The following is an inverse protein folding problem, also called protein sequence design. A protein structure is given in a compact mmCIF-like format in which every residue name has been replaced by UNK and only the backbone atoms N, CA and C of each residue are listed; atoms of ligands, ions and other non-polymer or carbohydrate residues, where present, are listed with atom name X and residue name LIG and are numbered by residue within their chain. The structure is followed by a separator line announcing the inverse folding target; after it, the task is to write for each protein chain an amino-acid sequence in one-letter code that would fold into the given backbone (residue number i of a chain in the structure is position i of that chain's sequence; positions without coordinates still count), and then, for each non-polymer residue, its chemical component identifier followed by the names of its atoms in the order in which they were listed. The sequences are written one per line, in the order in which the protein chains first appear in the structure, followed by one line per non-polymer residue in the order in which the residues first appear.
data_IF_498867987145
#
_entry.id   IF_498867987145
#
_cell.length_a   1.000
_cell.length_b   1.000
_cell.length_c   1.000
_cell.angle_alpha   90.00
_cell.angle_beta   90.00
_cell.angle_gamma   90.00
#
_symmetry.space_group_name_H-M   'P 1'
#
loop_
_entity.id
_entity.type
_entity.pdbx_description
1 polymer ?
#
# COMPACT_ATOMS: atom_id res chain seq x y z
N UNK A 1 25.37 -17.15 -10.09
CA UNK A 1 24.62 -15.31 -9.88
C UNK A 1 23.28 -15.61 -9.51
N UNK A 2 22.24 -16.70 -9.76
CA UNK A 2 20.67 -16.80 -9.65
C UNK A 2 20.45 -16.80 -8.20
N UNK A 3 21.30 -16.75 -7.20
CA UNK A 3 21.57 -17.30 -5.48
C UNK A 3 21.37 -16.20 -4.52
N UNK A 4 21.39 -14.56 -5.36
CA UNK A 4 21.29 -13.49 -4.85
C UNK A 4 20.00 -12.67 -4.98
N UNK A 5 20.01 -11.55 -4.18
CA UNK A 5 18.13 -10.88 -4.31
C UNK A 5 18.93 -10.29 -5.64
N UNK A 6 19.36 -9.71 -5.59
CA UNK A 6 19.97 -9.02 -6.44
C UNK A 6 19.88 -9.51 -8.16
N UNK A 7 20.41 -10.63 -8.11
CA UNK A 7 20.02 -11.68 -9.46
C UNK A 7 18.77 -12.00 -9.84
N UNK A 8 18.17 -12.59 -8.76
CA UNK A 8 16.70 -12.74 -9.05
C UNK A 8 15.85 -11.36 -9.01
N UNK A 9 15.60 -10.36 -8.45
CA UNK A 9 15.19 -9.38 -9.18
C UNK A 9 15.52 -8.77 -10.62
N UNK A 10 16.82 -9.05 -10.71
CA UNK A 10 17.22 -8.44 -12.22
C UNK A 10 16.46 -9.73 -13.33
N UNK A 11 16.59 -11.06 -12.77
CA UNK A 11 15.82 -11.73 -13.87
C UNK A 11 14.40 -11.89 -14.10
N UNK A 12 13.69 -11.64 -13.27
CA UNK A 12 12.23 -12.11 -12.90
C UNK A 12 11.48 -11.00 -12.85
N UNK A 13 12.05 -9.95 -12.46
CA UNK A 13 11.13 -8.42 -11.86
C UNK A 13 10.46 -8.29 -10.61
N UNK A 14 10.90 -9.41 -9.40
CA UNK A 14 10.70 -9.97 -8.25
C UNK A 14 11.33 -10.51 -7.64
N UNK A 15 11.14 -10.72 -6.24
CA UNK A 15 12.38 -11.53 -5.51
C UNK A 15 11.32 -11.66 -3.98
N UNK A 16 10.94 -13.41 -3.40
CA UNK A 16 9.83 -13.03 -2.73
C UNK A 16 10.74 -13.59 -1.28
N UNK A 17 10.80 -13.18 -0.49
CA UNK A 17 11.82 -13.64 0.94
C UNK A 17 10.66 -14.07 1.48
N UNK A 18 10.34 -15.09 2.18
CA UNK A 18 9.60 -15.28 3.10
C UNK A 18 10.39 -15.10 4.63
N UNK A 19 9.05 -15.13 5.63
CA UNK A 19 9.64 -14.90 6.92
C UNK A 19 10.14 -13.72 7.15
N UNK A 20 10.03 -12.53 6.15
CA UNK A 20 10.91 -11.49 6.54
C UNK A 20 10.47 -10.64 7.86
N UNK A 21 9.55 -10.27 8.25
CA UNK A 21 8.90 -9.59 9.73
C UNK A 21 8.87 -11.28 10.41
N UNK A 22 8.73 -11.35 11.62
CA UNK A 22 7.93 -11.90 12.67
C UNK A 22 6.61 -11.95 12.95
N UNK A 23 6.00 -12.90 13.43
CA UNK A 23 4.23 -13.43 13.56
C UNK A 23 3.81 -12.18 14.30
N UNK A 24 4.87 -11.38 15.39
CA UNK A 24 4.55 -10.61 16.47
C UNK A 24 4.79 -9.32 15.53
N UNK A 25 5.98 -9.18 14.43
CA UNK A 25 6.01 -7.75 14.01
C UNK A 25 4.56 -7.58 13.36
N UNK A 26 4.32 -8.46 12.28
CA UNK A 26 3.37 -8.72 11.48
C UNK A 26 1.76 -8.11 12.33
N UNK A 27 1.53 -9.12 13.52
CA UNK A 27 0.42 -8.66 14.76
C UNK A 27 0.82 -7.34 14.79
N UNK A 28 1.47 -6.85 15.16
CA UNK A 28 1.52 -5.10 14.87
C UNK A 28 1.50 -4.19 14.31
N UNK A 29 1.70 -4.55 13.07
CA UNK A 29 1.72 -3.63 12.00
C UNK A 29 -0.06 -4.06 11.92
N UNK A 30 -0.82 -4.91 11.79
CA UNK A 30 -2.21 -5.04 11.69
C UNK A 30 -2.62 -4.23 12.62
N UNK A 31 -2.51 -4.20 13.96
CA UNK A 31 -3.31 -3.91 15.34
C UNK A 31 -3.01 -2.05 14.87
N UNK A 32 -1.82 -1.97 14.12
CA UNK A 32 -1.94 -0.17 13.66
C UNK A 32 -2.95 -0.24 12.61
N UNK A 33 -2.93 -0.99 11.52
CA UNK A 33 -3.92 -1.08 10.37
C UNK A 33 -5.35 -1.21 10.53
N UNK A 34 -5.70 -1.91 12.01
CA UNK A 34 -6.82 -1.96 12.96
C UNK A 34 -7.41 -0.65 13.67
N UNK A 35 -6.39 0.00 13.41
CA UNK A 35 -6.71 1.14 14.73
C UNK A 35 -7.10 2.11 14.26
N UNK A 36 -6.79 2.17 12.50
CA UNK A 36 -6.80 3.55 11.51
C UNK A 36 -8.05 3.42 11.33
N UNK A 37 -9.11 2.39 11.12
CA UNK A 37 -10.38 1.62 11.12
C UNK A 37 -11.19 2.40 12.25
N UNK A 38 -10.91 2.60 13.06
CA UNK A 38 -11.76 3.04 14.36
C UNK A 38 -11.56 4.19 14.42
N UNK A 39 -10.62 5.45 13.80
CA UNK A 39 -10.30 7.19 14.06
C UNK A 39 -10.18 7.18 12.31
N UNK A 40 -11.84 7.04 11.87
CA UNK A 40 -12.08 7.79 10.46
C UNK A 40 -12.70 8.83 10.68
N UNK A 41 -12.07 9.58 9.57
CA UNK A 41 -12.27 10.82 9.18
C UNK A 41 -13.57 11.04 9.39
N UNK A 42 -14.05 12.18 9.47
CA UNK A 42 -15.52 12.46 9.96
C UNK A 42 -16.86 12.27 8.47
N UNK A 43 -17.81 12.51 8.76
CA UNK A 43 -18.84 11.93 7.72
C UNK A 43 -18.87 13.22 6.40
N UNK A 44 -18.56 14.52 6.50
CA UNK A 44 -18.16 15.64 5.39
C UNK A 44 -16.91 15.07 4.63
N UNK A 45 -16.32 14.72 5.45
CA UNK A 45 -14.59 14.10 4.77
C UNK A 45 -14.78 12.74 3.93
N UNK A 46 -15.70 11.72 4.38
CA UNK A 46 -16.42 10.58 3.51
C UNK A 46 -17.21 11.07 1.86
N UNK A 47 -17.55 11.98 2.55
CA UNK A 47 -18.50 12.67 1.72
C UNK A 47 -17.46 12.67 0.21
N UNK A 48 -16.43 13.37 0.22
CA UNK A 48 -15.41 13.46 -0.72
C UNK A 48 -15.17 12.44 -2.15
N UNK A 49 -15.86 10.73 -1.12
CA UNK A 49 -15.53 9.78 -1.78
C UNK A 49 -16.49 9.16 -2.23
N UNK A 50 -17.64 9.74 -2.12
CA UNK A 50 -19.19 9.08 -2.36
C UNK A 50 -19.36 9.50 -4.29
N UNK A 51 -20.01 8.67 -4.69
CA UNK A 51 -20.20 8.97 -6.32
C UNK A 51 -21.64 9.41 -6.35
N UNK A 52 -22.21 10.27 -7.37
CA UNK A 52 -21.64 10.52 -8.89
C UNK A 52 -21.65 11.40 -9.79
N UNK A 53 -21.34 12.44 -9.21
CA UNK A 53 -21.75 14.09 -9.82
C UNK A 53 -19.95 14.61 -10.72
N UNK A 54 -19.74 14.78 -10.96
CA UNK A 54 -18.86 15.70 -11.59
C UNK A 54 -17.73 16.61 -10.74
N UNK A 55 -18.67 17.49 -10.58
CA UNK A 55 -18.32 18.07 -9.19
C UNK A 55 -17.21 17.34 -7.86
N UNK A 56 -17.79 16.23 -7.66
CA UNK A 56 -17.03 15.35 -6.48
C UNK A 56 -16.20 14.47 -6.99
N UNK A 57 -15.56 14.50 -8.38
CA UNK A 57 -14.41 13.66 -8.81
C UNK A 57 -13.15 14.55 -8.90
N UNK A 58 -13.42 15.77 -8.90
CA UNK A 58 -12.29 16.72 -9.06
C UNK A 58 -12.01 16.74 -7.15
N UNK A 59 -12.60 16.80 -6.65
CA UNK A 59 -12.26 16.94 -5.04
C UNK A 59 -11.83 15.88 -4.63
N UNK A 60 -12.25 14.61 -5.47
CA UNK A 60 -11.40 13.33 -5.02
C UNK A 60 -10.12 12.87 -5.46
N UNK A 61 -9.44 13.77 -6.89
CA UNK A 61 -8.45 13.91 -7.33
C UNK A 61 -7.65 15.00 -6.65
N UNK A 62 -8.08 16.24 -6.38
CA UNK A 62 -7.29 16.67 -5.44
C UNK A 62 -7.03 16.49 -4.10
N UNK A 63 -8.00 15.72 -3.36
CA UNK A 63 -7.46 15.10 -2.30
C UNK A 63 -6.63 13.78 -2.12
N UNK A 64 -6.65 12.89 -3.64
CA UNK A 64 -5.97 11.88 -3.68
C UNK A 64 -4.52 12.72 -4.22
N UNK A 65 -3.83 13.82 -5.30
CA UNK A 65 -2.54 14.35 -5.17
C UNK A 65 -2.19 15.08 -4.27
N UNK A 66 -2.66 15.65 -3.08
CA UNK A 66 -2.51 16.44 -2.12
C UNK A 66 -2.68 15.55 -0.66
N UNK A 67 -2.14 14.27 -0.75
CA UNK A 67 -2.22 12.97 0.08
C UNK A 67 -0.63 12.24 0.14
N UNK A 68 0.05 12.94 -0.45
CA UNK A 68 1.68 12.68 -0.37
C UNK A 68 2.57 12.71 0.44
N UNK A 69 2.20 13.78 1.71
CA UNK A 69 2.94 13.71 2.81
C UNK A 69 2.45 13.57 4.06
N UNK A 70 0.57 13.12 4.13
CA UNK A 70 -0.68 13.12 5.07
C UNK A 70 -1.07 11.38 5.20
N UNK A 71 -1.73 11.43 6.14
CA UNK A 71 -2.09 9.81 6.41
C UNK A 71 -3.76 10.46 5.70
N UNK A 72 -4.01 9.39 4.73
CA UNK A 72 -4.97 9.89 4.18
C UNK A 72 -5.66 8.30 3.96
N UNK A 73 -7.63 8.21 4.09
CA UNK A 73 -7.77 7.23 3.93
C UNK A 73 -8.31 7.24 2.85
N UNK A 74 -8.97 5.86 1.88
CA UNK A 74 -9.52 5.60 1.04
C UNK A 74 -10.22 4.38 1.07
N UNK A 75 -11.98 4.72 0.30
CA UNK A 75 -12.36 3.87 1.01
C UNK A 75 -12.90 2.81 -0.04
N UNK A 76 -13.46 1.96 0.27
CA UNK A 76 -13.84 1.16 -0.29
C UNK A 76 -15.50 1.56 -1.90
N UNK A 77 -15.66 1.14 -3.30
CA UNK A 77 -16.26 1.97 -3.45
C UNK A 77 -17.68 2.08 -2.90
N UNK A 78 -18.08 1.13 -2.74
CA UNK A 78 -19.51 0.67 -2.42
C UNK A 78 -19.75 0.90 -0.20
N UNK A 79 -18.70 1.40 0.20
CA UNK A 79 -18.23 1.43 1.54
C UNK A 79 -18.62 2.89 2.41
N UNK A 80 -19.45 3.60 0.98
CA UNK A 80 -19.76 5.27 1.82
C UNK A 80 -20.88 5.71 0.55
N UNK A 81 -21.71 6.47 1.41
CA UNK A 81 -23.31 6.81 1.39
C UNK A 81 -22.83 8.05 0.35
N UNK A 82 -23.66 8.48 -0.17
CA UNK A 82 -23.70 10.08 -0.91
C UNK A 82 -23.77 11.62 0.14
N UNK A 83 -24.05 10.86 1.65
CA UNK A 83 -24.20 11.82 2.93
C UNK A 83 -22.72 11.81 2.76
N UNK A 84 -21.76 10.81 3.21
CA UNK A 84 -20.72 10.27 3.64
C UNK A 84 -20.78 9.29 4.82
N UNK A 85 -22.01 8.53 5.11
CA UNK A 85 -22.05 7.99 6.20
C UNK A 85 -21.45 6.48 6.06
N UNK A 86 -21.27 5.68 6.67
CA UNK A 86 -20.82 4.42 6.31
C UNK A 86 -22.20 3.37 5.90
N UNK A 87 -22.01 2.77 4.80
CA UNK A 87 -23.08 1.56 4.21
C UNK A 87 -22.45 0.14 4.91
N UNK A 88 -21.51 -0.25 5.03
CA UNK A 88 -20.79 -1.15 5.76
C UNK A 88 -19.99 -0.86 7.56
N UNK A 89 -19.86 -1.74 8.07
CA UNK A 89 -18.86 -1.48 9.26
C UNK A 89 -17.55 -1.01 8.77
N UNK A 90 -17.12 -0.25 9.85
CA UNK A 90 -15.93 0.33 9.76
C UNK A 90 -14.52 -0.48 9.63
N UNK A 91 -14.56 -1.50 10.05
CA UNK A 91 -13.59 -2.61 9.83
C UNK A 91 -13.06 -2.79 8.55
N UNK A 92 -14.28 -2.85 7.87
CA UNK A 92 -14.27 -3.29 6.32
C UNK A 92 -14.31 -2.06 5.17
N UNK A 93 -14.39 -0.76 5.83
CA UNK A 93 -14.78 0.10 5.33
C UNK A 93 -13.58 0.65 4.65
N UNK A 94 -12.45 0.39 4.58
CA UNK A 94 -11.32 1.23 3.91
C UNK A 94 -10.47 0.45 2.94
N UNK A 95 -10.64 1.02 1.71
CA UNK A 95 -9.57 -0.12 1.04
C UNK A 95 -7.73 -0.07 1.00
N UNK A 96 -7.71 1.47 1.42
CA UNK A 96 -6.25 1.54 1.51
C UNK A 96 -6.03 3.01 2.38
N UNK A 97 -4.71 2.84 3.38
CA UNK A 97 -4.91 3.95 4.07
C UNK A 97 -3.22 4.67 3.57
N UNK A 98 -2.70 5.68 3.07
CA UNK A 98 -1.37 6.19 2.56
C UNK A 98 -1.32 8.03 2.00
N UNK A 99 -0.16 8.37 2.23
CA UNK A 99 0.78 7.96 1.42
C UNK A 99 2.24 8.15 2.15
N UNK A 100 2.05 8.67 3.11
CA UNK A 100 3.12 9.16 4.74
C UNK A 100 2.89 8.06 5.31
N UNK A 101 2.36 7.25 5.74
CA UNK A 101 2.54 6.46 6.77
C UNK A 101 4.09 5.95 7.61
N UNK A 102 5.15 5.68 6.29
CA UNK A 102 6.20 5.64 6.77
C UNK A 102 6.97 6.48 7.17
N UNK A 103 6.43 7.90 7.26
CA UNK A 103 7.18 9.15 7.79
C UNK A 103 6.40 9.57 9.28
N UNK A 104 4.83 9.35 9.08
CA UNK A 104 4.59 9.76 10.06
C UNK A 104 3.93 9.09 11.28
N UNK A 105 3.74 7.38 10.75
CA UNK A 105 2.82 6.84 11.44
C UNK A 105 4.18 6.09 12.16
N UNK A 106 4.35 5.79 14.17
CA UNK A 106 5.19 5.27 14.57
C UNK A 106 5.87 3.75 14.31
N UNK A 107 4.76 2.94 14.55
CA UNK A 107 4.87 1.66 13.40
C UNK A 107 5.13 1.15 12.14
N UNK A 108 4.14 2.01 11.56
CA UNK A 108 5.05 1.43 10.09
C UNK A 108 6.40 2.27 9.92
N UNK A 109 6.35 3.20 10.51
CA UNK A 109 7.92 3.94 10.25
C UNK A 109 9.18 3.24 10.80
N UNK A 110 8.60 2.58 12.09
CA UNK A 110 9.77 1.13 12.03
C UNK A 110 10.07 0.42 11.54
N UNK A 111 8.85 -0.35 10.74
CA UNK A 111 9.06 -1.46 9.94
C UNK A 111 9.59 -0.93 8.40
N UNK A 112 9.23 0.07 8.29
CA UNK A 112 10.07 0.73 6.94
C UNK A 112 11.36 0.53 7.14
N UNK A 113 12.27 1.33 8.29
CA UNK A 113 13.16 1.29 8.59
C UNK A 113 14.12 0.75 9.30
N UNK A 114 13.67 -0.34 9.32
CA UNK A 114 14.05 -1.90 10.00
C UNK A 114 15.77 -1.73 9.55
N UNK A 115 16.57 -2.47 10.49
CA UNK A 115 17.91 -3.30 9.94
C UNK A 115 17.51 -4.23 8.54
N UNK A 116 16.75 -5.08 8.67
CA UNK A 116 16.83 -5.65 7.38
C UNK A 116 16.70 -5.13 6.12
N UNK A 117 15.04 -4.16 5.58
CA UNK A 117 14.98 -3.52 5.19
C UNK A 117 16.13 -2.53 4.43
N UNK A 118 16.69 -2.23 5.36
CA UNK A 118 18.56 -1.52 5.18
C UNK A 118 18.96 -2.87 4.42
N UNK A 119 19.38 -3.60 5.01
CA UNK A 119 20.34 -5.14 4.26
C UNK A 119 19.63 -4.97 2.59
N UNK A 120 18.29 -5.42 2.53
CA UNK A 120 17.76 -5.34 1.47
C UNK A 120 18.50 -4.56 0.57
N UNK A 121 18.38 -2.80 0.81
CA UNK A 121 18.73 -2.51 -0.12
C UNK A 121 19.74 -1.54 -0.39
N UNK A 122 21.23 -2.32 0.54
CA UNK A 122 22.42 -2.66 0.59
C UNK A 122 22.73 -3.67 -0.58
N UNK A 123 22.07 -4.50 -0.48
CA UNK A 123 22.53 -6.18 -1.50
C UNK A 123 22.15 -5.60 -2.94
N UNK A 124 20.79 -4.95 -2.87
CA UNK A 124 20.55 -4.09 -4.22
C UNK A 124 20.99 -2.92 -4.97
N UNK A 125 22.10 -2.76 -4.14
CA UNK A 125 22.84 -1.41 -4.17
C UNK A 125 22.72 -0.04 -4.19
N UNK A 126 21.47 0.07 -3.73
CA UNK A 126 21.26 1.98 -3.17
C UNK A 126 21.76 2.34 -2.92
N UNK A 127 22.89 3.78 -2.77
CA UNK A 127 23.51 4.12 -2.08
C UNK A 127 22.45 5.36 -1.14
N UNK A 128 21.53 6.25 -1.65
CA UNK A 128 20.80 7.12 -0.47
C UNK A 128 19.52 6.50 -1.35
N UNK A 129 18.90 5.29 -0.69
CA UNK A 129 17.34 5.42 -0.65
C UNK A 129 16.72 5.94 -0.07
N UNK A 130 15.56 6.82 -0.75
CA UNK A 130 14.76 7.47 -0.36
C UNK A 130 13.11 6.75 -0.30
N UNK A 131 12.21 6.93 0.42
CA UNK A 131 10.82 6.36 0.42
C UNK A 131 10.34 7.35 -0.25
N UNK A 132 9.59 7.44 -1.05
CA UNK A 132 8.92 8.50 -1.80
C UNK A 132 6.93 7.61 -1.67
N UNK A 133 6.68 6.78 -0.91
CA UNK A 133 5.47 6.82 -1.10
C UNK A 133 5.28 5.26 0.26
N UNK A 134 4.06 5.06 1.02
CA UNK A 134 3.96 3.71 1.61
C UNK A 134 2.28 3.72 1.72
N UNK A 135 1.89 2.75 1.45
CA UNK A 135 0.31 2.41 1.78
C UNK A 135 0.24 1.31 2.73
N UNK A 136 -0.90 1.10 3.41
CA UNK A 136 -1.68 -0.14 4.04
C UNK A 136 -2.44 -0.42 2.92
N UNK A 137 -2.93 -1.63 2.58
CA UNK A 137 -3.83 -2.01 1.84
C UNK A 137 -4.40 -3.13 2.56
N UNK A 138 -6.23 -3.12 2.69
CA UNK A 138 -6.96 -4.02 3.09
C UNK A 138 -7.58 -4.55 2.09
N UNK A 139 -7.53 -5.95 1.82
CA UNK A 139 -8.47 -6.81 1.29
C UNK A 139 -9.17 -7.83 1.90
N UNK A 140 -9.95 -6.52 2.03
CA UNK A 140 -11.34 -6.86 3.02
C UNK A 140 -12.09 -8.05 2.18
N UNK A 141 -12.90 -8.99 3.22
CA UNK A 141 -13.81 -10.11 2.75
C UNK A 141 -14.87 -9.55 1.88
N UNK A 142 -15.45 -10.23 0.61
CA UNK A 142 -16.10 -9.75 -0.17
C UNK A 142 -16.75 -8.77 -0.92
N UNK A 143 -15.67 -7.64 -0.71
CA UNK A 143 -15.88 -6.38 -0.81
C UNK A 143 -14.41 -5.85 -1.51
N UNK A 144 -13.67 -5.99 -1.13
CA UNK A 144 -11.99 -5.69 -1.45
C UNK A 144 -11.86 -5.58 -3.16
N UNK A 145 -11.17 -4.41 -3.51
CA UNK A 145 -11.33 -3.79 -4.86
C UNK A 145 -10.20 -5.31 -5.47
N UNK A 146 -10.55 -5.34 -7.09
CA UNK A 146 -9.26 -5.66 -7.68
C UNK A 146 -8.46 -5.14 -7.87
N UNK A 147 -7.43 -5.44 -7.87
CA UNK A 147 -6.61 -3.92 -8.93
C UNK A 147 -5.80 -4.75 -10.15
N UNK A 148 -5.96 -3.80 -10.97
CA UNK A 148 -5.66 -4.30 -12.68
C UNK A 148 -4.21 -4.56 -12.83
N UNK A 149 -4.18 -5.38 -14.11
CA UNK A 149 -2.68 -5.32 -14.46
C UNK A 149 -1.65 -3.93 -14.53
N UNK A 150 -0.64 -3.44 -13.92
CA UNK A 150 0.14 -2.42 -13.79
C UNK A 150 1.71 -2.61 -13.42
N UNK A 151 2.38 -1.45 -13.92
CA UNK A 151 3.60 -1.22 -13.38
C UNK A 151 4.04 -0.03 -12.41
N UNK A 152 4.67 0.20 -11.53
CA UNK A 152 4.22 1.22 -10.06
C UNK A 152 5.31 2.03 -11.35
N UNK A 153 5.94 1.93 -11.91
CA UNK A 153 6.63 3.35 -12.64
C UNK A 153 5.54 4.04 -13.12
N UNK A 154 4.69 3.32 -14.16
CA UNK A 154 3.83 4.36 -14.53
C UNK A 154 3.05 5.55 -13.55
N UNK A 155 3.31 5.13 -12.16
CA UNK A 155 2.76 6.73 -11.40
C UNK A 155 3.97 7.01 -10.69
N UNK A 156 5.13 6.33 -10.62
CA UNK A 156 6.28 6.71 -10.10
C UNK A 156 7.20 6.73 -10.81
N UNK A 157 7.41 7.68 -11.69
CA UNK A 157 8.20 7.55 -13.09
C UNK A 157 9.96 8.42 -12.52
N UNK A 158 11.04 7.46 -12.82
CA UNK A 158 12.01 7.93 -12.17
C UNK A 158 13.07 7.94 -13.41
N UNK A 159 14.17 8.39 -13.35
CA UNK A 159 15.39 7.90 -14.33
C UNK A 159 16.68 8.27 -14.02
N UNK A 160 17.59 7.34 -14.00
CA UNK A 160 17.38 6.59 -15.22
C UNK A 160 17.50 5.11 -13.88
N UNK A 161 16.98 4.63 -12.61
CA UNK A 161 16.71 3.94 -11.81
C UNK A 161 15.33 4.02 -11.32
N UNK A 162 14.32 2.75 -11.97
CA UNK A 162 12.83 3.17 -11.77
C UNK A 162 12.90 2.75 -10.33
N UNK A 163 12.16 3.16 -9.52
CA UNK A 163 11.87 2.41 -7.90
C UNK A 163 11.36 1.32 -7.93
N UNK A 164 12.07 0.47 -6.79
CA UNK A 164 11.58 -0.91 -6.22
C UNK A 164 10.33 -1.05 -5.11
N UNK A 165 9.45 -1.68 -5.34
CA UNK A 165 8.14 -1.77 -4.49
C UNK A 165 8.82 -2.60 -3.24
N UNK A 166 8.38 -2.82 -2.19
CA UNK A 166 8.30 -3.46 -0.87
C UNK A 166 7.09 -3.47 -1.27
N UNK A 167 6.74 -4.76 -0.95
CA UNK A 167 5.22 -5.72 -0.69
C UNK A 167 5.37 -6.28 0.48
N UNK A 168 5.22 -5.97 1.90
CA UNK A 168 4.92 -7.36 3.00
C UNK A 168 3.68 -7.40 3.17
N UNK A 169 3.33 -8.71 3.13
CA UNK A 169 2.87 -9.73 3.65
C UNK A 169 2.17 -9.60 5.51
N UNK A 170 1.29 -8.92 5.70
CA UNK A 170 0.66 -8.87 7.43
C UNK A 170 -0.15 -10.17 7.62
N UNK A 171 -0.99 -10.37 7.12
CA UNK A 171 -1.46 -11.67 6.91
C UNK A 171 -1.25 -12.76 5.71
N UNK A 172 -1.33 -14.46 5.63
CA UNK A 172 -1.70 -14.63 4.33
C UNK A 172 -1.82 -14.57 3.53
N UNK A 173 -1.24 -14.50 2.16
CA UNK A 173 -1.30 -13.97 1.09
C UNK A 173 -1.85 -15.43 0.14
N UNK A 174 -2.76 -15.67 -0.21
CA UNK A 174 -3.68 -16.67 -0.89
C UNK A 174 -4.29 -16.37 -2.39
N UNK A 175 -4.23 -17.33 -3.09
CA UNK A 175 -5.27 -17.01 -4.67
C UNK A 175 -6.40 -16.83 -3.67
N UNK A 176 -7.21 -17.70 -2.94
CA UNK A 176 -8.31 -17.07 -2.16
C UNK A 176 -9.06 -15.54 -1.82
N UNK A 177 -8.02 -15.13 -1.60
CA UNK A 177 -7.99 -13.99 -0.64
C UNK A 177 -7.13 -12.24 -1.48
N UNK A 178 -6.57 -13.07 -2.52
CA UNK A 178 -6.04 -11.84 -3.74
C UNK A 178 -4.46 -11.90 -3.22
N UNK A 179 -3.84 -13.11 -3.35
CA UNK A 179 -2.51 -12.43 -3.94
C UNK A 179 -1.94 -12.37 -4.94
N UNK A 180 -0.51 -11.68 -5.10
CA UNK A 180 -0.22 -11.15 -5.74
C UNK A 180 -0.10 -11.96 -6.92
N UNK A 181 -0.11 -11.72 -8.59
CA UNK A 181 0.54 -11.82 -9.29
C UNK A 181 1.35 -11.46 -10.30
N UNK A 182 2.71 -11.72 -11.04
CA UNK A 182 3.32 -11.52 -11.61
C UNK A 182 3.77 -11.97 -12.71
N UNK A 183 4.39 -11.09 -13.47
CA UNK A 183 4.42 -11.69 -15.07
C UNK A 183 5.70 -12.07 -14.96
N UNK A 184 6.90 -13.08 -14.66
CA UNK A 184 8.36 -12.74 -14.69
C UNK A 184 9.21 -12.25 -16.24
N UNK A 185 10.07 -10.97 -15.53
CA UNK A 185 10.72 -10.84 -16.87
C UNK A 185 10.04 -9.48 -17.42
N UNK A 186 8.59 -9.25 -17.26
CA UNK A 186 8.01 -8.06 -17.66
C UNK A 186 8.21 -7.07 -17.60
N UNK A 187 9.27 -6.65 -16.55
CA UNK A 187 10.02 -5.96 -16.33
C UNK A 187 10.92 -5.08 -17.14
N UNK A 188 11.44 -5.75 -18.34
CA UNK A 188 12.61 -5.30 -19.48
C UNK A 188 11.97 -4.75 -20.98
#
# INVERSE_FOLDING_TARGET
MRDSIRGQLAQDGYVVLENFLTPEECDEMVQAGLELTKNLPSAEQRAVFSTKEGSKQQLKDKYFLESNDKISYFFEAEAVGDDGELKVDPSVSLNKVGHALHLLHPIFRCYTYCSRVKTVCKELGFKEPAVVQSMYIYKNPLIGGEVIPHQDATYLYTTPIPPVGFWIALEDATVQNGCLWMAPGSHK
#
